data_IF_012856149356
#
_entry.id   IF_012856149356
#
_cell.length_a   1.000
_cell.length_b   1.000
_cell.length_c   1.000
_cell.angle_alpha   90.00
_cell.angle_beta   90.00
_cell.angle_gamma   90.00
#
_symmetry.space_group_name_H-M   'P 1'
#
loop_
_entity.id
_entity.type
_entity.pdbx_description
1 polymer ?
#
# COMPACT_ATOMS: atom_id res chain seq x y z
N UNK A 1 -14.23 -9.32 24.16
CA UNK A 1 -12.75 -8.98 23.00
C UNK A 1 -13.06 -8.04 21.97
N UNK A 2 -14.01 -8.18 21.14
CA UNK A 2 -14.96 -7.72 20.07
C UNK A 2 -14.81 -5.91 20.18
N UNK A 3 -15.67 -5.74 21.66
CA UNK A 3 -15.58 -4.12 21.46
C UNK A 3 -14.16 -3.73 21.62
N UNK A 4 -13.35 -3.97 22.35
CA UNK A 4 -12.15 -3.85 22.61
C UNK A 4 -11.22 -3.57 21.47
N UNK A 5 -11.35 -4.42 20.44
CA UNK A 5 -10.33 -4.41 19.25
C UNK A 5 -11.00 -3.34 18.14
N UNK A 6 -12.69 -2.97 17.91
CA UNK A 6 -12.84 -2.32 17.06
C UNK A 6 -12.75 -0.93 17.73
N UNK A 7 -12.64 -0.75 19.20
CA UNK A 7 -12.53 0.96 19.44
C UNK A 7 -10.74 1.09 19.25
N UNK A 8 -10.17 -0.06 19.82
CA UNK A 8 -8.40 0.16 19.27
C UNK A 8 -8.03 0.74 17.62
N UNK A 9 -8.73 -0.14 16.74
CA UNK A 9 -8.87 0.47 15.23
C UNK A 9 -9.62 1.53 14.94
N UNK A 10 -10.56 2.18 15.85
CA UNK A 10 -11.10 3.36 15.67
C UNK A 10 -9.92 4.43 16.48
N UNK A 11 -9.40 4.68 17.88
CA UNK A 11 -8.19 4.93 18.07
C UNK A 11 -7.62 5.43 16.68
N UNK A 12 -6.70 4.17 16.70
CA UNK A 12 -5.37 4.33 15.63
C UNK A 12 -6.18 5.02 14.49
N UNK A 13 -7.37 5.06 13.83
CA UNK A 13 -7.89 5.54 12.61
C UNK A 13 -7.66 7.27 12.86
N UNK A 14 -8.13 7.58 13.86
CA UNK A 14 -7.75 8.95 14.35
C UNK A 14 -6.84 9.28 14.42
N UNK A 15 -5.97 8.97 15.06
CA UNK A 15 -4.56 8.99 14.75
C UNK A 15 -3.49 8.91 13.62
N UNK A 16 -3.83 8.12 12.79
CA UNK A 16 -3.32 8.05 11.41
C UNK A 16 -4.13 9.75 11.10
N UNK A 17 -5.25 10.35 10.68
CA UNK A 17 -6.04 11.59 10.78
C UNK A 17 -5.09 12.55 11.08
N UNK A 18 -4.75 12.24 12.33
CA UNK A 18 -3.78 13.36 13.44
C UNK A 18 -2.34 13.94 12.98
N UNK A 19 -1.74 12.30 12.56
CA UNK A 19 -0.64 12.40 11.83
C UNK A 19 -0.39 12.80 10.17
N UNK A 20 -1.71 13.09 9.76
CA UNK A 20 -1.67 13.63 8.10
C UNK A 20 -2.09 15.07 8.39
N UNK A 21 -2.98 15.67 9.46
CA UNK A 21 -2.83 17.14 9.47
C UNK A 21 -1.64 17.52 9.90
N UNK A 22 -0.85 17.00 11.40
CA UNK A 22 0.14 17.05 11.67
C UNK A 22 1.34 17.28 10.83
N UNK A 23 1.74 16.52 9.53
CA UNK A 23 3.02 16.49 8.78
C UNK A 23 2.45 18.01 7.31
N UNK A 24 1.25 18.59 7.42
CA UNK A 24 0.62 19.22 6.80
C UNK A 24 1.46 20.49 6.98
N UNK A 25 2.38 20.91 8.08
CA UNK A 25 2.60 21.93 8.93
C UNK A 25 3.91 21.90 8.87
N UNK A 26 5.24 22.66 9.07
CA UNK A 26 6.51 22.37 9.52
C UNK A 26 6.40 22.01 11.06
N UNK A 27 5.79 23.12 11.86
CA UNK A 27 5.53 23.03 13.10
C UNK A 27 5.39 22.39 13.81
N UNK A 28 4.38 21.41 13.34
CA UNK A 28 3.46 20.15 13.60
C UNK A 28 4.83 19.11 13.49
N UNK A 29 4.72 19.03 12.05
CA UNK A 29 5.03 17.87 11.29
C UNK A 29 6.20 16.48 12.45
N UNK A 30 6.60 16.94 13.20
CA UNK A 30 7.27 15.88 14.37
C UNK A 30 6.20 15.40 15.30
N UNK A 31 5.44 15.94 15.75
CA UNK A 31 4.19 15.56 16.51
C UNK A 31 3.20 14.57 15.55
N UNK A 32 2.94 15.20 14.25
CA UNK A 32 2.42 14.52 13.35
C UNK A 32 2.98 12.78 13.08
N UNK A 33 4.38 12.65 12.65
CA UNK A 33 5.19 11.95 12.58
C UNK A 33 4.74 10.97 13.54
N UNK A 34 5.00 11.13 15.25
CA UNK A 34 4.83 10.51 16.39
C UNK A 34 3.34 9.73 16.21
N UNK A 35 2.55 10.66 16.02
CA UNK A 35 0.80 10.25 15.99
C UNK A 35 1.16 9.18 15.08
N UNK A 36 1.39 8.93 13.95
CA UNK A 36 1.26 8.00 12.90
C UNK A 36 2.19 6.66 13.73
N UNK A 37 3.37 6.88 14.10
CA UNK A 37 4.10 5.66 14.76
C UNK A 37 2.82 4.80 15.64
N UNK A 38 2.52 5.60 16.74
CA UNK A 38 1.88 4.87 17.98
C UNK A 38 0.29 4.63 16.99
N UNK A 39 -0.44 5.39 16.43
CA UNK A 39 -1.33 4.35 15.36
C UNK A 39 -0.86 3.29 14.91
N UNK A 40 -0.06 3.40 13.92
CA UNK A 40 0.31 1.82 13.69
C UNK A 40 0.92 0.74 14.52
N UNK A 41 1.44 1.21 15.60
CA UNK A 41 1.84 0.26 16.78
C UNK A 41 0.59 -0.32 17.51
N UNK A 42 -0.30 0.28 17.28
CA UNK A 42 -1.66 0.03 18.29
C UNK A 42 -2.59 -0.69 17.02
N UNK A 43 -2.37 -0.69 15.50
CA UNK A 43 -3.28 -1.73 14.89
C UNK A 43 -2.29 -2.72 14.51
N UNK A 44 -1.16 -3.00 14.60
CA UNK A 44 -0.36 -4.08 14.40
C UNK A 44 -0.83 -4.95 15.62
N UNK A 45 -0.58 -4.11 16.69
CA UNK A 45 -0.96 -5.00 18.55
C UNK A 45 -2.31 -5.90 18.01
N UNK A 46 -3.27 -4.76 18.16
CA UNK A 46 -4.63 -4.94 17.83
C UNK A 46 -4.96 -6.68 16.88
N UNK A 47 -4.47 -6.56 15.61
CA UNK A 47 -4.56 -7.33 14.82
C UNK A 47 -3.24 -8.59 15.15
N UNK A 48 -2.57 -8.71 15.53
CA UNK A 48 -1.69 -9.65 16.15
C UNK A 48 -2.36 -10.10 17.48
N UNK A 49 -3.35 -9.88 18.62
CA UNK A 49 -4.25 -10.18 19.47
C UNK A 49 -4.95 -10.45 19.01
N UNK A 50 -5.69 -10.80 18.01
CA UNK A 50 -6.92 -11.08 17.35
C UNK A 50 -6.49 -13.37 17.62
N UNK A 51 -7.55 -13.68 18.85
CA UNK A 51 -7.51 -14.94 18.60
C UNK A 51 -7.56 -15.96 17.56
N UNK A 52 -7.76 -15.39 16.33
CA UNK A 52 -7.66 -15.90 15.12
C UNK A 52 -6.16 -16.79 14.26
N UNK A 53 -4.97 -15.85 15.31
CA UNK A 53 -3.92 -15.28 14.64
C UNK A 53 -3.35 -16.84 15.25
N UNK A 54 -2.81 -17.68 14.61
CA UNK A 54 -1.94 -18.96 14.89
C UNK A 54 -1.36 -18.99 14.94
N UNK A 55 -0.33 -18.78 13.60
CA UNK A 55 0.99 -18.49 13.03
C UNK A 55 2.02 -17.12 13.48
N UNK A 56 1.65 -16.94 15.04
CA UNK A 56 2.67 -16.00 15.44
C UNK A 56 4.13 -16.18 15.20
N UNK A 57 4.66 -17.22 14.94
CA UNK A 57 6.06 -17.20 14.67
C UNK A 57 6.24 -16.44 12.80
N UNK A 58 5.59 -17.10 12.23
CA UNK A 58 5.98 -17.07 10.66
C UNK A 58 6.09 -15.14 10.55
N UNK A 59 4.38 -14.49 11.61
CA UNK A 59 4.30 -12.82 11.57
C UNK A 59 5.86 -12.31 12.10
N UNK A 60 5.65 -13.03 13.43
CA UNK A 60 7.18 -12.24 13.94
C UNK A 60 8.41 -12.66 13.02
N UNK A 61 8.67 -13.44 12.25
CA UNK A 61 9.52 -13.40 11.40
C UNK A 61 9.73 -12.73 9.75
N UNK A 62 8.22 -12.63 9.69
CA UNK A 62 8.16 -11.74 8.38
C UNK A 62 8.29 -9.99 8.65
N UNK A 63 7.46 -10.18 9.99
CA UNK A 63 7.87 -8.22 10.80
C UNK A 63 9.15 -7.70 10.65
N UNK A 64 10.22 -8.71 11.66
CA UNK A 64 11.38 -9.01 11.67
C UNK A 64 12.46 -8.18 10.46
N UNK A 65 12.22 -9.06 9.43
CA UNK A 65 13.04 -8.94 8.15
C UNK A 65 12.41 -8.07 7.57
N UNK A 66 10.95 -7.71 7.16
CA UNK A 66 10.84 -6.64 6.57
C UNK A 66 11.15 -5.21 7.08
N UNK A 67 11.17 -4.98 8.26
CA UNK A 67 10.97 -3.80 9.18
C UNK A 67 12.79 -4.02 8.89
N UNK A 68 13.42 -5.11 9.13
CA UNK A 68 14.64 -4.61 9.29
C UNK A 68 15.11 -4.12 7.71
N UNK A 69 15.05 -4.95 6.65
CA UNK A 69 14.97 -4.52 5.41
C UNK A 69 14.81 -3.07 5.15
N UNK A 70 13.92 -2.77 5.32
CA UNK A 70 12.81 -1.36 5.32
C UNK A 70 13.85 -0.42 5.87
N UNK A 71 14.21 -0.36 7.01
CA UNK A 71 14.60 0.37 7.92
C UNK A 71 16.14 0.93 7.22
N UNK A 72 17.13 -0.49 7.41
CA UNK A 72 18.33 -0.76 6.67
C UNK A 72 18.63 0.81 5.30
N UNK A 73 17.41 0.58 4.37
CA UNK A 73 17.05 1.25 3.09
C UNK A 73 17.20 2.86 3.39
N UNK A 74 15.72 2.27 4.26
CA UNK A 74 15.26 4.41 4.63
C UNK A 74 16.86 5.03 5.09
N UNK A 75 17.40 4.41 6.01
CA UNK A 75 18.43 5.32 6.35
C UNK A 75 19.66 5.66 5.81
N UNK A 76 20.27 4.71 4.86
CA UNK A 76 20.81 4.83 4.23
C UNK A 76 21.51 5.38 2.52
N UNK A 77 19.49 5.68 2.59
CA UNK A 77 19.72 6.34 0.88
C UNK A 77 19.88 8.02 1.15
N UNK A 78 20.52 7.99 -0.28
CA UNK A 78 20.72 9.56 0.39
C UNK A 78 18.99 10.47 -0.15
N UNK A 79 19.48 11.98 0.12
CA UNK A 79 17.68 12.53 0.10
C UNK A 79 17.47 13.30 -1.36
N UNK A 80 18.70 13.10 -2.37
CA UNK A 80 18.34 13.25 -3.33
C UNK A 80 17.30 12.26 -4.27
N UNK A 81 17.64 11.24 -4.09
CA UNK A 81 16.97 9.44 -4.25
C UNK A 81 15.45 9.39 -3.42
N UNK A 82 15.06 10.19 -2.87
CA UNK A 82 13.82 10.17 -2.11
C UNK A 82 13.11 9.75 -3.22
N UNK A 83 12.44 10.39 -4.05
CA UNK A 83 11.23 10.45 -5.54
C UNK A 83 11.55 8.69 -5.50
N UNK A 84 12.42 7.97 -5.83
CA UNK A 84 12.28 7.14 -6.29
C UNK A 84 12.38 5.62 -5.09
N UNK A 85 12.77 6.28 -3.98
CA UNK A 85 12.47 5.44 -2.84
C UNK A 85 11.33 4.76 -2.50
N UNK A 86 10.42 6.21 -2.92
CA UNK A 86 8.82 6.72 -2.24
C UNK A 86 7.99 5.26 -3.80
N UNK A 87 8.33 5.63 -4.62
CA UNK A 87 8.07 5.18 -5.99
C UNK A 87 8.73 3.32 -5.17
N UNK A 88 9.52 3.03 -5.33
CA UNK A 88 10.02 1.85 -4.79
C UNK A 88 8.87 0.82 -3.88
N UNK A 89 8.73 2.28 -2.38
CA UNK A 89 8.00 1.85 -1.60
C UNK A 89 6.76 1.31 -1.79
N UNK A 90 6.24 2.06 -2.74
CA UNK A 90 4.52 1.86 -3.19
C UNK A 90 4.30 1.24 -3.99
N UNK A 91 5.32 -0.07 -4.50
CA UNK A 91 5.04 -1.06 -5.44
C UNK A 91 4.79 -2.20 -4.61
N UNK A 92 5.94 -2.13 -3.04
CA UNK A 92 5.39 -2.99 -2.20
C UNK A 92 4.13 -3.21 -1.35
N UNK A 93 3.73 -1.98 -1.53
CA UNK A 93 2.09 -1.86 -0.77
C UNK A 93 1.29 -2.15 -1.64
N UNK A 94 1.57 -1.86 -3.34
CA UNK A 94 0.44 -2.41 -4.29
C UNK A 94 0.65 -3.91 -4.21
N UNK A 95 1.77 -5.08 -4.00
CA UNK A 95 1.86 -6.26 -4.36
C UNK A 95 1.59 -6.96 -2.91
N UNK A 96 1.24 -5.95 -1.69
CA UNK A 96 0.65 -6.66 -0.52
C UNK A 96 -0.60 -6.33 -0.56
N UNK A 97 -1.45 -5.80 -1.32
CA UNK A 97 -2.87 -5.44 -1.33
C UNK A 97 -3.40 -6.72 -2.46
N UNK A 98 -2.60 -7.22 -3.45
CA UNK A 98 -2.56 -8.17 -4.13
C UNK A 98 -2.63 -9.45 -3.47
N UNK A 99 -1.63 -9.80 -2.90
CA UNK A 99 -1.28 -11.17 -1.93
C UNK A 99 -2.16 -11.41 -0.96
N UNK A 100 -2.84 -9.80 -0.09
CA UNK A 100 -4.11 -10.03 0.96
C UNK A 100 -5.22 -10.58 0.04
N UNK A 101 -5.46 -10.19 -1.30
CA UNK A 101 -7.07 -10.55 -2.00
C UNK A 101 -6.49 -11.93 -2.55
N UNK A 102 -5.63 -12.03 -2.76
CA UNK A 102 -4.84 -13.74 -3.09
C UNK A 102 -5.28 -15.16 -1.89
N UNK A 103 -4.99 -14.49 -0.65
CA UNK A 103 -4.91 -15.02 0.31
C UNK A 103 -6.66 -15.36 0.58
N UNK A 104 -7.14 -13.90 0.59
CA UNK A 104 -8.75 -14.32 0.89
C UNK A 104 -9.40 -15.18 -0.05
N UNK A 105 -9.18 -15.19 -1.56
CA UNK A 105 -9.99 -16.02 -2.65
C UNK A 105 -9.35 -17.66 -2.23
N UNK A 106 -8.24 -17.77 -1.83
CA UNK A 106 -7.94 -19.32 -1.71
C UNK A 106 -8.43 -19.76 -0.28
N UNK A 107 -8.11 -18.63 0.48
CA UNK A 107 -8.55 -19.19 1.94
C UNK A 107 -9.80 -18.27 2.66
N UNK A 108 -11.27 -18.38 2.01
CA UNK A 108 -11.95 -17.60 2.51
C UNK A 108 -12.92 -17.59 3.91
N UNK A 109 -12.36 -19.12 4.26
CA UNK A 109 -13.24 -19.03 5.81
C UNK A 109 -11.89 -18.31 7.06
N UNK A 110 -10.74 -18.22 6.74
CA UNK A 110 -10.04 -17.43 7.44
C UNK A 110 -10.30 -15.95 7.58
N UNK A 111 -10.90 -15.31 6.58
CA UNK A 111 -11.48 -14.00 6.53
C UNK A 111 -12.94 -13.75 6.87
N UNK A 112 -13.39 -15.19 7.24
CA UNK A 112 -14.98 -15.24 7.36
C UNK A 112 -15.89 -14.50 6.28
N UNK A 113 -15.14 -14.66 4.73
CA UNK A 113 -16.12 -14.19 3.66
C UNK A 113 -17.15 -15.54 2.93
N UNK A 114 -16.97 -16.57 3.79
CA UNK A 114 -17.74 -18.02 2.86
C UNK A 114 -16.58 -19.17 2.94
N UNK A 115 -16.94 -20.06 2.20
CA UNK A 115 -16.27 -21.45 2.01
C UNK A 115 -15.92 -21.01 0.06
N UNK A 116 -14.16 -22.21 0.34
CA UNK A 116 -14.14 -22.12 -1.61
C UNK A 116 -15.10 -22.96 -2.50
N UNK A 117 -15.49 -21.88 -3.32
CA UNK A 117 -16.47 -21.90 -4.32
C UNK A 117 -17.71 -21.08 -3.74
N UNK A 118 -18.07 -20.93 -2.65
CA UNK A 118 -19.33 -20.20 -2.55
C UNK A 118 -18.93 -19.20 -1.79
N UNK A 119 -17.95 -17.79 -2.27
CA UNK A 119 -18.02 -16.41 -1.91
C UNK A 119 -19.10 -15.61 -2.11
N UNK A 120 -19.70 -14.92 -1.14
CA UNK A 120 -20.35 -13.84 -1.62
C UNK A 120 -20.61 -12.69 -2.95
N UNK A 121 -20.98 -12.49 -3.88
CA UNK A 121 -20.80 -11.27 -4.80
C UNK A 121 -19.94 -10.36 -4.39
N UNK A 122 -20.20 -10.03 -3.34
CA UNK A 122 -19.71 -8.50 -2.39
C UNK A 122 -18.60 -8.38 -2.60
N UNK A 123 -18.09 -9.68 -2.03
CA UNK A 123 -16.23 -9.56 -1.68
C UNK A 123 -15.99 -9.92 -2.53
N UNK A 124 -16.26 -10.62 -4.12
CA UNK A 124 -15.57 -11.22 -4.95
C UNK A 124 -15.11 -9.60 -5.59
N UNK A 125 -16.32 -8.79 -5.84
CA UNK A 125 -15.84 -7.36 -6.31
C UNK A 125 -15.14 -6.82 -5.63
N UNK A 126 -15.06 -6.50 -3.80
CA UNK A 126 -13.85 -6.11 -3.30
C UNK A 126 -12.63 -6.40 -3.32
N UNK A 127 -12.48 -7.96 -3.63
CA UNK A 127 -11.27 -8.55 -3.51
C UNK A 127 -10.61 -7.87 -5.33
N UNK A 128 -11.96 -8.62 -6.17
CA UNK A 128 -11.05 -8.01 -7.63
C UNK A 128 -10.72 -6.56 -7.81
N UNK A 129 -11.47 -5.49 -7.00
CA UNK A 129 -10.78 -4.15 -7.44
C UNK A 129 -9.75 -3.49 -6.42
N UNK A 130 -9.54 -4.22 -5.49
CA UNK A 130 -8.55 -4.19 -4.53
C UNK A 130 -7.13 -4.88 -5.08
N UNK A 131 -7.21 -6.18 -6.07
CA UNK A 131 -6.18 -7.19 -6.70
C UNK A 131 -6.20 -5.82 -8.06
N UNK A 132 -7.20 -5.33 -8.58
CA UNK A 132 -6.59 -4.47 -9.98
C UNK A 132 -5.87 -3.28 -9.44
N UNK A 133 -6.51 -2.51 -8.61
CA UNK A 133 -5.85 -0.86 -8.55
C UNK A 133 -4.69 -1.44 -7.53
N UNK A 134 -4.37 -2.78 -7.09
CA UNK A 134 -2.60 -3.15 -6.65
C UNK A 134 -1.85 -3.52 -7.93
N UNK A 135 -2.35 -4.22 -8.52
CA UNK A 135 -1.43 -4.70 -9.60
C UNK A 135 -0.96 -3.31 -10.71
N UNK A 136 -2.14 -2.55 -10.49
CA UNK A 136 -1.46 -1.13 -11.00
C UNK A 136 -0.77 0.01 -10.93
N UNK A 137 -0.84 0.03 -9.08
CA UNK A 137 0.19 0.47 -8.28
C UNK A 137 1.53 -0.13 -8.61
N UNK A 138 1.53 -1.57 -8.56
CA UNK A 138 3.28 -1.78 -8.53
C UNK A 138 3.76 -1.99 -9.47
N UNK A 139 2.63 -2.05 -10.77
CA UNK A 139 3.50 -1.64 -12.68
C UNK A 139 3.74 -0.53 -12.77
N UNK A 140 2.96 0.65 -12.14
CA UNK A 140 3.18 2.33 -12.59
C UNK A 140 4.21 2.34 -11.46
N UNK A 141 4.29 2.33 -10.23
CA UNK A 141 5.56 2.06 -9.13
C UNK A 141 6.67 1.75 -9.68
N UNK A 142 6.58 0.52 -10.07
CA UNK A 142 8.07 0.03 -11.29
C UNK A 142 8.50 0.79 -12.33
N UNK A 143 7.66 1.13 -12.96
CA UNK A 143 7.98 2.00 -14.07
C UNK A 143 8.46 3.32 -13.60
N UNK A 144 8.00 4.09 -12.65
CA UNK A 144 8.19 5.37 -12.48
C UNK A 144 9.74 5.30 -11.43
N UNK A 145 10.01 4.13 -10.72
CA UNK A 145 11.04 3.94 -10.06
C UNK A 145 12.59 3.69 -11.43
N UNK A 146 11.92 2.88 -12.56
CA UNK A 146 13.01 3.04 -13.44
C UNK A 146 13.51 3.45 -14.22
N UNK A 147 12.19 4.94 -14.67
CA UNK A 147 13.01 6.09 -14.85
C UNK A 147 13.52 7.05 -14.34
N UNK A 148 12.99 7.40 -12.93
CA UNK A 148 13.90 8.52 -12.20
C UNK A 148 15.50 7.29 -11.86
N UNK A 149 15.43 6.04 -11.90
CA UNK A 149 16.93 5.56 -11.88
C UNK A 149 17.51 5.59 -12.67
N UNK A 150 17.37 5.95 -13.90
CA UNK A 150 17.68 6.43 -15.27
C UNK A 150 17.75 4.82 -16.33
N UNK A 151 17.40 3.34 -15.61
CA UNK A 151 16.77 1.98 -16.34
C UNK A 151 16.25 2.48 -17.60
N UNK A 152 15.03 3.25 -17.46
CA UNK A 152 14.14 3.69 -19.10
C UNK A 152 14.20 4.87 -18.91
N UNK A 153 14.36 5.71 -20.13
CA UNK A 153 13.89 6.71 -20.71
C UNK A 153 12.81 7.68 -20.14
N UNK A 154 13.21 8.57 -19.86
CA UNK A 154 12.41 9.53 -19.10
C UNK A 154 11.13 10.74 -20.03
N UNK A 155 11.82 10.26 -20.89
CA UNK A 155 11.06 10.76 -22.35
C UNK A 155 9.74 10.12 -22.28
N UNK A 156 8.27 10.91 -22.85
CA UNK A 156 7.08 10.35 -22.76
C UNK A 156 7.30 9.39 -23.93
N UNK A 157 6.44 8.40 -24.00
CA UNK A 157 6.08 7.19 -24.70
C UNK A 157 5.17 7.75 -25.46
N UNK A 158 4.91 8.50 -26.32
CA UNK A 158 3.44 8.23 -27.28
C UNK A 158 3.26 7.87 -28.53
N UNK A 159 2.50 6.75 -28.51
CA UNK A 159 2.40 5.48 -29.91
C UNK A 159 0.63 6.24 -30.25
N UNK A 160 0.71 5.84 -31.65
CA UNK A 160 -0.48 6.15 -32.50
C UNK A 160 -1.75 5.12 -31.86
N UNK A 161 -2.89 5.92 -31.04
CA UNK A 161 -3.69 4.51 -30.52
C UNK A 161 -3.68 4.98 -29.05
N UNK A 162 -2.95 6.00 -28.96
CA UNK A 162 -2.62 5.60 -26.59
C UNK A 162 -4.03 5.79 -26.14
N UNK A 163 -4.84 7.02 -26.63
CA UNK A 163 -5.73 7.18 -26.26
C UNK A 163 -7.12 6.16 -25.97
N UNK A 164 -7.24 5.48 -27.31
CA UNK A 164 -8.14 4.30 -27.44
C UNK A 164 -8.03 3.85 -26.70
N UNK A 165 -6.62 2.80 -26.57
CA UNK A 165 -6.12 1.55 -25.82
C UNK A 165 -5.92 2.10 -24.38
N UNK A 166 -5.63 3.08 -23.94
CA UNK A 166 -6.04 3.86 -22.59
C UNK A 166 -7.28 3.72 -21.95
N UNK A 167 -8.82 4.29 -22.48
CA UNK A 167 -9.65 3.70 -22.70
C UNK A 167 -10.51 2.48 -22.53
N UNK A 168 -9.87 1.59 -23.33
CA UNK A 168 -10.13 0.50 -23.23
C UNK A 168 -9.84 -0.47 -22.19
N UNK A 169 -8.42 -0.22 -21.80
CA UNK A 169 -8.38 -0.58 -20.18
C UNK A 169 -8.68 0.51 -18.97
N UNK A 170 -9.20 1.13 -19.49
CA UNK A 170 -10.40 1.94 -17.59
C UNK A 170 -9.06 3.06 -17.75
N UNK A 171 -7.79 3.18 -17.95
CA UNK A 171 -6.63 4.05 -17.64
C UNK A 171 -7.31 5.49 -18.67
N UNK A 172 -8.30 6.28 -17.79
CA UNK A 172 -8.03 7.21 -18.66
C UNK A 172 -7.01 8.35 -18.37
N UNK A 173 -5.60 8.27 -19.04
CA UNK A 173 -4.61 9.31 -18.49
C UNK A 173 -5.06 10.26 -19.40
N UNK A 174 -5.83 11.51 -18.97
CA UNK A 174 -5.39 12.62 -19.55
C UNK A 174 -4.82 13.75 -19.01
N UNK A 175 -3.35 13.55 -18.45
CA UNK A 175 -2.20 14.26 -18.04
C UNK A 175 -1.45 14.22 -19.36
N UNK A 176 -1.74 13.58 -20.55
CA UNK A 176 -0.38 13.37 -21.81
C UNK A 176 -0.20 15.07 -22.32
N UNK A 177 -0.65 15.93 -21.62
CA UNK A 177 -0.55 17.57 -22.67
C UNK A 177 0.10 18.25 -21.92
N UNK A 178 0.73 17.75 -20.79
CA UNK A 178 1.19 19.03 -19.29
C UNK A 178 2.35 18.85 -18.37
N UNK A 179 3.61 18.96 -18.90
CA UNK A 179 4.68 18.95 -18.51
C UNK A 179 5.18 18.77 -16.26
N UNK A 180 5.73 17.77 -16.85
CA UNK A 180 6.50 17.87 -15.62
C UNK A 180 7.69 17.10 -16.25
N UNK A 181 8.32 18.64 -16.50
CA UNK A 181 9.93 18.69 -16.64
C UNK A 181 9.94 19.84 -16.05
N UNK A 182 9.90 20.12 -14.86
CA UNK A 182 10.50 21.29 -14.49
C UNK A 182 10.90 20.89 -12.96
#
# INVERSE_FOLDING_TARGET
>A
MSNLTSVAYLVSSVLFILSLRGLSHPTTARRGNFYGIVGMAIAIITTVSNPGVLSYKEIAIAFVIGGLIGSVIAVRIQMTALPQLVAAFHSLVGLAAVFVAASAFYNPSAFNIGTVGNIPLGSLIEMAIGTAIGAVTFTGSIIAFGKLQGFVSGNPLVFKGQHLLNLILGFRDNRINCKILY
#
